data_IF_751382170274
#
_entry.id   IF_751382170274
#
_cell.length_a   1.000
_cell.length_b   1.000
_cell.length_c   1.000
_cell.angle_alpha   90.00
_cell.angle_beta   90.00
_cell.angle_gamma   90.00
#
_symmetry.space_group_name_H-M   'P 1'
#
loop_
_entity.id
_entity.type
_entity.pdbx_description
1 polymer ?
#
# COMPACT_ATOMS: atom_id res chain seq x y z
N UNK A 1 -65.04 71.55 39.61
CA UNK A 1 -65.99 70.40 38.95
C UNK A 1 -64.99 69.82 38.00
N UNK A 2 -64.03 68.68 38.52
CA UNK A 2 -63.66 68.01 37.57
C UNK A 2 -62.36 67.98 36.63
N UNK A 3 -61.46 67.75 37.17
CA UNK A 3 -60.19 67.35 36.63
C UNK A 3 -60.77 65.94 36.22
N UNK A 4 -60.63 65.60 34.68
CA UNK A 4 -60.84 63.86 34.90
C UNK A 4 -60.00 63.45 33.51
N UNK A 5 -58.81 62.74 34.25
CA UNK A 5 -58.09 61.47 33.40
C UNK A 5 -57.33 61.86 32.42
N UNK A 6 -56.28 61.55 32.35
CA UNK A 6 -54.89 60.93 31.50
C UNK A 6 -55.24 59.52 31.06
N UNK A 7 -55.07 59.29 29.98
CA UNK A 7 -55.13 58.10 28.87
C UNK A 7 -54.31 57.51 29.93
N UNK A 8 -54.79 55.97 30.42
CA UNK A 8 -54.33 54.92 31.28
C UNK A 8 -53.38 54.22 29.72
N UNK A 9 -51.84 54.09 30.58
CA UNK A 9 -50.80 53.00 29.85
C UNK A 9 -51.36 51.59 29.39
N UNK A 10 -51.90 51.22 28.56
CA UNK A 10 -51.90 49.93 28.70
C UNK A 10 -50.50 48.78 29.01
N UNK A 11 -50.24 48.80 29.78
CA UNK A 11 -49.14 48.10 30.20
C UNK A 11 -49.28 46.52 29.65
N UNK A 12 -49.35 46.15 28.17
CA UNK A 12 -49.26 45.20 27.29
C UNK A 12 -48.02 44.25 27.99
N UNK A 13 -48.56 43.02 28.89
CA UNK A 13 -47.59 42.36 29.26
C UNK A 13 -46.56 41.40 28.41
N UNK A 14 -45.48 41.45 27.75
CA UNK A 14 -44.61 40.26 26.84
C UNK A 14 -44.60 39.80 27.98
N UNK A 15 -45.73 38.29 27.43
CA UNK A 15 -45.62 36.87 28.14
C UNK A 15 -43.93 36.62 27.20
N UNK A 16 -42.91 36.40 27.90
CA UNK A 16 -41.55 35.31 27.33
C UNK A 16 -41.81 34.16 27.36
N UNK A 17 -42.36 33.29 26.61
CA UNK A 17 -42.47 32.01 26.64
C UNK A 17 -41.40 31.30 27.40
N UNK A 18 -41.69 30.34 28.10
CA UNK A 18 -40.52 29.33 29.07
C UNK A 18 -39.52 29.13 28.29
N UNK A 19 -38.50 28.98 28.50
CA UNK A 19 -37.57 28.22 27.30
C UNK A 19 -37.78 26.62 27.47
N UNK A 20 -37.94 26.19 26.68
CA UNK A 20 -38.11 24.48 26.55
C UNK A 20 -36.79 23.97 27.15
N UNK A 21 -36.25 23.92 28.22
CA UNK A 21 -35.19 23.24 28.90
C UNK A 21 -35.47 21.36 28.91
N UNK A 22 -34.84 20.93 27.34
CA UNK A 22 -34.70 19.70 27.38
C UNK A 22 -34.20 19.17 28.47
N UNK A 23 -34.21 18.44 29.47
CA UNK A 23 -33.02 17.32 29.94
C UNK A 23 -32.32 16.44 29.49
N UNK A 24 -31.07 16.82 28.90
CA UNK A 24 -30.08 15.95 27.81
C UNK A 24 -29.83 14.88 28.97
N UNK A 25 -30.02 13.31 28.66
CA UNK A 25 -29.49 12.70 29.53
C UNK A 25 -28.36 12.27 29.00
N UNK A 26 -27.33 12.86 29.66
CA UNK A 26 -25.74 12.79 29.73
C UNK A 26 -25.18 11.91 29.60
N UNK A 27 -26.01 10.89 30.97
CA UNK A 27 -25.00 9.64 31.07
C UNK A 27 -25.58 8.24 30.13
N UNK A 28 -26.61 8.97 29.24
CA UNK A 28 -26.76 7.92 28.13
C UNK A 28 -25.93 8.37 26.82
N UNK A 29 -26.10 9.11 26.85
CA UNK A 29 -25.15 9.88 25.44
C UNK A 29 -23.68 9.90 25.81
N UNK A 30 -23.03 9.84 27.08
CA UNK A 30 -21.80 9.50 27.39
C UNK A 30 -21.82 7.87 27.22
N UNK A 31 -22.70 7.04 28.07
CA UNK A 31 -22.78 5.40 27.76
C UNK A 31 -22.53 5.26 26.12
N UNK A 32 -23.47 5.56 25.42
CA UNK A 32 -23.07 5.60 23.82
C UNK A 32 -22.25 5.55 23.14
N UNK A 33 -21.74 7.08 23.67
CA UNK A 33 -20.30 7.31 22.86
C UNK A 33 -19.28 6.30 22.92
N UNK A 34 -19.02 6.44 24.40
CA UNK A 34 -17.82 5.02 25.15
C UNK A 34 -18.39 4.05 24.09
N UNK A 35 -19.68 3.36 23.98
CA UNK A 35 -19.34 2.10 23.46
C UNK A 35 -19.44 2.28 21.64
N UNK A 36 -19.79 3.53 21.06
CA UNK A 36 -19.15 3.76 19.94
C UNK A 36 -17.63 3.59 19.96
N UNK A 37 -17.07 4.20 20.52
CA UNK A 37 -15.26 4.56 20.56
C UNK A 37 -14.69 3.00 20.60
N UNK A 38 -15.04 2.48 21.64
CA UNK A 38 -15.16 0.51 21.80
C UNK A 38 -15.20 0.26 20.26
N UNK A 39 -16.35 -0.10 19.95
CA UNK A 39 -16.85 -0.44 18.87
C UNK A 39 -16.10 0.01 17.45
N UNK A 40 -15.43 1.23 17.35
CA UNK A 40 -14.66 1.89 16.38
C UNK A 40 -12.97 1.61 16.33
N UNK A 41 -12.74 1.37 17.60
CA UNK A 41 -11.29 1.04 17.88
C UNK A 41 -11.39 -0.26 17.69
N UNK A 42 -12.11 -1.52 18.37
CA UNK A 42 -11.72 -2.78 17.71
C UNK A 42 -12.07 -2.72 16.50
N UNK A 43 -12.54 -2.17 15.37
CA UNK A 43 -12.69 -2.04 14.09
C UNK A 43 -11.41 -2.11 13.43
N UNK A 44 -10.63 -0.62 13.74
CA UNK A 44 -9.42 0.13 13.56
C UNK A 44 -8.53 -1.09 13.83
N UNK A 45 -8.47 -1.70 14.87
CA UNK A 45 -7.87 -3.09 15.34
C UNK A 45 -7.39 -3.94 14.36
N UNK A 46 -8.44 -4.34 14.04
CA UNK A 46 -8.94 -5.43 13.04
C UNK A 46 -8.08 -5.21 11.77
N UNK A 47 -8.21 -4.19 11.74
CA UNK A 47 -7.71 -3.64 10.12
C UNK A 47 -6.11 -3.22 9.77
N UNK A 48 -5.20 -3.45 11.16
CA UNK A 48 -4.03 -3.30 11.12
C UNK A 48 -3.35 -4.75 10.88
N UNK A 49 -2.08 -4.77 10.24
CA UNK A 49 -1.38 -5.68 9.90
C UNK A 49 -1.20 -6.89 10.78
N UNK A 50 -0.91 -8.15 10.76
CA UNK A 50 -0.63 -9.06 11.75
C UNK A 50 0.65 -7.92 12.58
N UNK A 51 0.39 -8.10 13.89
CA UNK A 51 0.85 -7.48 15.02
C UNK A 51 1.11 -8.27 15.75
N UNK A 52 1.78 -8.13 17.54
CA UNK A 52 1.75 -8.99 18.60
C UNK A 52 0.44 -8.98 19.07
N UNK A 53 -0.22 -7.97 19.37
CA UNK A 53 -1.59 -7.85 19.85
C UNK A 53 -3.06 -8.55 19.04
N UNK A 54 -3.47 -9.97 19.70
CA UNK A 54 -4.35 -10.47 19.45
C UNK A 54 -5.67 -9.87 20.32
N UNK A 55 -6.42 -9.52 19.85
CA UNK A 55 -8.20 -9.28 20.71
C UNK A 55 -9.09 -10.71 20.61
N UNK A 56 -9.23 -10.67 21.86
CA UNK A 56 -10.59 -11.95 21.98
C UNK A 56 -11.56 -11.50 20.63
N UNK A 57 -11.75 -12.81 20.00
CA UNK A 57 -12.67 -13.46 19.43
C UNK A 57 -12.16 -12.45 17.64
N UNK A 58 -10.96 -11.88 17.40
CA UNK A 58 -10.58 -10.90 16.18
C UNK A 58 -10.71 -11.93 14.78
N UNK A 59 -10.21 -12.95 14.87
CA UNK A 59 -10.21 -14.21 14.47
C UNK A 59 -11.50 -14.09 13.69
N UNK A 60 -12.68 -14.18 14.00
CA UNK A 60 -14.01 -14.86 13.82
C UNK A 60 -14.31 -13.20 13.09
N UNK A 61 -14.28 -12.38 13.46
CA UNK A 61 -15.04 -11.10 13.36
C UNK A 61 -14.32 -10.63 12.22
N UNK A 62 -13.25 -10.66 11.98
CA UNK A 62 -12.17 -9.52 11.08
C UNK A 62 -12.95 -10.04 9.61
N UNK A 63 -13.17 -10.87 9.06
CA UNK A 63 -13.92 -10.91 7.88
C UNK A 63 -15.56 -9.94 7.73
N UNK A 64 -15.90 -10.02 8.29
CA UNK A 64 -17.34 -9.36 8.78
C UNK A 64 -17.09 -7.98 8.31
N UNK A 65 -15.94 -7.06 9.75
CA UNK A 65 -15.97 -6.37 10.09
C UNK A 65 -15.00 -5.41 8.44
N UNK A 66 -14.21 -6.38 8.07
CA UNK A 66 -13.72 -6.07 6.84
C UNK A 66 -14.32 -5.68 5.60
N UNK A 67 -15.27 -6.03 5.39
CA UNK A 67 -16.41 -6.18 5.07
C UNK A 67 -17.46 -5.05 4.79
N UNK A 68 -18.12 -4.91 6.17
CA UNK A 68 -18.72 -4.17 6.49
C UNK A 68 -18.27 -2.11 6.54
N UNK A 69 -17.30 -2.33 6.83
CA UNK A 69 -16.09 -1.21 7.67
C UNK A 69 -14.99 -1.08 6.63
N UNK A 70 -14.46 -1.50 5.72
CA UNK A 70 -13.31 -1.26 4.86
C UNK A 70 -12.55 0.06 5.35
N UNK A 71 -11.27 0.21 6.17
CA UNK A 71 -10.71 0.92 6.52
C UNK A 71 -9.73 1.60 5.57
N UNK A 72 -9.63 1.10 4.26
CA UNK A 72 -8.20 0.59 3.20
C UNK A 72 -9.04 1.42 2.16
N UNK A 73 -7.91 1.65 1.20
CA UNK A 73 -7.89 2.11 -0.73
C UNK A 73 -6.65 1.18 -0.90
N UNK A 74 -6.50 0.25 0.25
CA UNK A 74 -5.56 -1.03 -0.49
C UNK A 74 -5.63 -1.81 -1.86
N UNK A 75 -7.20 -2.16 -2.30
CA UNK A 75 -7.33 -2.99 -3.49
C UNK A 75 -6.68 -2.48 -4.52
N UNK A 76 -5.94 -1.73 -4.74
CA UNK A 76 -5.27 -0.92 -6.32
C UNK A 76 -3.78 -1.01 -5.72
N UNK A 77 -3.24 -1.87 -5.16
CA UNK A 77 -1.70 -1.96 -4.70
C UNK A 77 -1.57 -3.08 -4.09
N UNK A 78 -0.42 -3.45 -5.26
CA UNK A 78 0.26 -4.74 -4.31
C UNK A 78 1.27 -4.02 -2.65
N UNK A 79 0.64 -5.57 -2.69
CA UNK A 79 1.98 -5.34 -0.69
C UNK A 79 3.39 -5.18 -0.92
N UNK A 80 3.41 -3.44 -0.40
CA UNK A 80 4.89 -3.63 -0.11
C UNK A 80 5.80 -4.00 0.39
N UNK A 81 5.71 -5.62 1.20
CA UNK A 81 6.46 -6.52 1.09
C UNK A 81 6.37 -7.28 0.57
N UNK A 82 6.08 -7.33 -0.95
CA UNK A 82 5.99 -8.19 -1.86
C UNK A 82 7.56 -8.43 -2.27
N UNK A 83 7.59 -9.71 -3.26
CA UNK A 83 8.90 -9.16 -3.89
C UNK A 83 8.83 -8.12 -5.00
N UNK A 84 9.93 -7.59 -5.47
CA UNK A 84 9.95 -7.04 -6.64
C UNK A 84 10.91 -7.49 -7.73
N UNK A 85 10.83 -7.53 -8.87
CA UNK A 85 11.27 -8.05 -10.36
C UNK A 85 12.63 -7.35 -10.38
N UNK A 86 14.04 -6.82 -10.88
CA UNK A 86 14.44 -6.13 -11.30
C UNK A 86 15.64 -6.43 -12.37
N UNK A 87 15.21 -6.16 -13.79
CA UNK A 87 15.82 -6.34 -14.91
C UNK A 87 17.72 -5.69 -14.73
N UNK A 88 18.57 -6.19 -15.19
CA UNK A 88 19.81 -5.86 -15.56
C UNK A 88 20.63 -6.32 -16.94
N UNK A 89 21.09 -5.43 -17.03
CA UNK A 89 21.76 -5.98 -18.80
C UNK A 89 23.74 -5.82 -18.61
N UNK A 90 23.83 -6.71 -19.08
CA UNK A 90 25.22 -6.72 -18.71
C UNK A 90 26.08 -5.65 -20.01
N UNK A 91 26.99 -5.15 -19.79
CA UNK A 91 27.51 -4.30 -20.29
C UNK A 91 28.91 -4.33 -20.15
N UNK A 92 29.78 -5.10 -21.03
CA UNK A 92 30.59 -5.40 -21.29
C UNK A 92 30.75 -6.59 -20.32
N UNK A 93 31.80 -6.34 -18.93
CA UNK A 93 32.11 -7.18 -17.95
C UNK A 93 31.34 -6.58 -16.45
N UNK A 94 30.46 -5.45 -16.50
CA UNK A 94 29.28 -4.60 -15.54
C UNK A 94 28.17 -4.56 -15.60
N UNK A 95 27.27 -5.19 -14.73
CA UNK A 95 26.38 -5.21 -14.51
C UNK A 95 25.10 -4.48 -14.10
N UNK A 96 24.51 -3.43 -15.14
CA UNK A 96 23.68 -2.10 -15.15
C UNK A 96 22.70 -2.47 -14.55
N UNK A 97 21.57 -1.66 -14.33
CA UNK A 97 20.21 -1.48 -13.93
C UNK A 97 19.58 -1.08 -15.45
N UNK A 98 18.70 -2.31 -16.23
CA UNK A 98 17.84 -2.10 -17.37
C UNK A 98 16.24 -1.43 -16.75
N UNK A 99 16.20 -1.34 -15.47
CA UNK A 99 15.23 -0.94 -14.93
C UNK A 99 15.49 0.90 -14.96
N UNK A 100 13.74 0.71 -16.17
CA UNK A 100 13.30 2.52 -16.96
C UNK A 100 13.02 2.95 -15.56
N UNK A 101 12.68 2.59 -14.26
CA UNK A 101 12.71 3.53 -13.12
C UNK A 101 11.45 3.88 -13.06
N UNK A 102 10.75 4.98 -11.87
CA UNK A 102 9.55 5.82 -12.19
C UNK A 102 10.10 6.86 -13.09
N UNK A 103 9.96 6.43 -14.58
CA UNK A 103 10.00 7.84 -15.50
C UNK A 103 9.02 7.81 -15.97
N UNK A 104 8.35 9.46 -15.94
CA UNK A 104 7.32 9.73 -16.82
C UNK A 104 7.87 11.15 -17.15
N UNK A 105 8.47 11.36 -18.53
CA UNK A 105 8.34 12.47 -19.18
C UNK A 105 7.17 13.58 -18.66
N UNK A 106 7.13 14.14 -17.72
CA UNK A 106 5.87 14.81 -17.72
C UNK A 106 4.89 13.76 -18.08
N UNK A 107 4.55 12.17 -18.25
CA UNK A 107 3.95 11.61 -18.63
C UNK A 107 3.36 11.40 -20.09
N UNK A 108 4.79 12.05 -20.56
CA UNK A 108 4.34 11.21 -22.07
C UNK A 108 5.09 9.71 -22.57
N UNK A 109 5.51 10.18 -21.81
CA UNK A 109 6.59 8.71 -22.20
C UNK A 109 6.09 7.59 -21.02
N UNK A 110 5.62 6.40 -21.25
CA UNK A 110 4.88 4.78 -20.32
C UNK A 110 5.74 4.16 -20.80
N UNK A 111 6.61 4.04 -21.70
CA UNK A 111 7.61 2.63 -21.55
C UNK A 111 8.33 2.31 -20.18
N UNK A 112 8.49 3.14 -19.05
CA UNK A 112 8.27 2.42 -17.71
C UNK A 112 7.38 1.58 -17.07
N UNK A 113 5.79 1.63 -17.40
CA UNK A 113 5.04 1.05 -16.97
C UNK A 113 4.33 -0.05 -18.33
N UNK A 114 5.26 -0.26 -18.76
CA UNK A 114 4.63 -1.98 -19.93
C UNK A 114 6.32 -2.54 -19.39
N UNK A 115 7.57 -2.10 -18.99
CA UNK A 115 8.44 -2.75 -18.56
C UNK A 115 8.60 -3.93 -17.20
N UNK A 116 7.40 -3.83 -16.58
CA UNK A 116 6.89 -4.48 -15.72
C UNK A 116 6.20 -5.73 -16.30
N UNK A 117 5.29 -5.39 -17.13
CA UNK A 117 4.70 -6.25 -17.82
C UNK A 117 5.25 -6.83 -18.78
N UNK A 118 6.44 -6.55 -19.71
CA UNK A 118 7.60 -7.18 -20.46
C UNK A 118 8.68 -7.84 -19.34
N UNK A 119 8.90 -7.66 -18.51
CA UNK A 119 9.67 -8.39 -17.12
C UNK A 119 8.78 -9.80 -16.93
N UNK A 120 7.73 -9.68 -16.79
CA UNK A 120 6.50 -10.89 -16.45
C UNK A 120 6.35 -11.80 -17.48
N UNK A 121 6.07 -11.56 -18.65
CA UNK A 121 6.34 -12.22 -20.17
C UNK A 121 7.78 -13.18 -20.02
N UNK A 122 8.79 -12.37 -19.78
CA UNK A 122 9.45 -12.99 -19.89
C UNK A 122 10.16 -14.24 -18.94
N UNK A 123 9.83 -13.94 -17.85
CA UNK A 123 9.53 -14.66 -16.61
C UNK A 123 8.55 -15.75 -16.88
N UNK A 124 7.13 -15.53 -17.57
CA UNK A 124 6.16 -16.65 -17.84
C UNK A 124 6.74 -18.08 -19.05
N UNK A 125 7.59 -17.16 -19.79
CA UNK A 125 8.05 -17.95 -21.33
C UNK A 125 9.44 -18.47 -20.68
N UNK A 126 10.13 -17.99 -19.71
CA UNK A 126 11.23 -18.85 -19.10
C UNK A 126 10.73 -19.79 -18.36
N UNK A 127 9.30 -20.38 -17.87
CA UNK A 127 9.02 -21.11 -16.99
C UNK A 127 9.18 -21.35 -15.73
N UNK A 128 9.47 -22.54 -15.49
CA UNK A 128 9.88 -23.56 -14.21
C UNK A 128 11.62 -24.03 -14.11
N UNK A 129 12.15 -22.68 -15.04
CA UNK A 129 14.16 -22.61 -15.41
C UNK A 129 14.39 -22.71 -13.83
N UNK A 130 15.57 -23.14 -13.80
CA UNK A 130 16.35 -22.80 -11.90
C UNK A 130 16.70 -21.47 -11.98
N UNK A 131 16.06 -21.25 -11.16
CA UNK A 131 16.64 -19.69 -10.72
C UNK A 131 17.36 -20.13 -9.50
N UNK A 132 19.23 -19.46 -9.72
CA UNK A 132 20.17 -19.47 -8.52
C UNK A 132 19.82 -18.80 -7.60
N UNK A 133 19.77 -19.28 -6.21
CA UNK A 133 19.99 -18.23 -4.96
C UNK A 133 21.15 -17.73 -4.90
N UNK A 134 20.71 -16.27 -4.24
CA UNK A 134 21.78 -15.50 -3.91
C UNK A 134 22.02 -15.67 -2.29
N UNK A 135 21.55 -15.95 -1.53
CA UNK A 135 21.11 -15.79 0.02
C UNK A 135 21.66 -14.65 0.07
N UNK A 136 22.32 -14.24 1.47
CA UNK A 136 22.61 -12.86 1.99
C UNK A 136 23.86 -12.48 1.18
N UNK A 137 23.62 -11.99 0.44
CA UNK A 137 24.26 -10.83 -0.35
C UNK A 137 24.10 -9.65 -1.04
N UNK A 138 24.83 -9.07 -1.51
CA UNK A 138 24.74 -7.95 -2.69
C UNK A 138 24.32 -7.80 -3.70
N UNK A 139 23.45 -7.16 -4.57
CA UNK A 139 23.00 -7.25 -6.12
C UNK A 139 23.99 -7.84 -6.69
N UNK A 140 24.86 -7.06 -6.88
CA UNK A 140 26.40 -7.37 -7.57
C UNK A 140 26.84 -9.04 -7.59
N UNK A 141 26.86 -8.85 -5.96
CA UNK A 141 27.48 -10.60 -5.98
C UNK A 141 26.40 -11.57 -6.43
N UNK A 142 25.22 -11.25 -6.00
CA UNK A 142 24.23 -11.85 -6.41
C UNK A 142 23.77 -12.34 -7.99
N UNK A 143 24.09 -11.09 -8.84
CA UNK A 143 23.91 -11.16 -10.57
C UNK A 143 25.57 -11.95 -11.24
N UNK A 144 26.60 -11.80 -10.44
CA UNK A 144 27.38 -12.84 -10.70
C UNK A 144 27.20 -14.66 -10.47
N UNK A 145 27.03 -15.01 -9.71
CA UNK A 145 26.41 -15.97 -9.55
C UNK A 145 25.36 -16.95 -10.29
N UNK A 146 25.24 -15.78 -11.26
CA UNK A 146 24.02 -16.40 -12.44
C UNK A 146 24.42 -16.97 -13.38
N UNK A 147 24.60 -18.36 -13.69
CA UNK A 147 25.33 -19.32 -14.47
C UNK A 147 24.34 -19.65 -15.35
N UNK A 148 23.50 -20.32 -15.09
CA UNK A 148 22.26 -21.03 -16.51
C UNK A 148 21.98 -19.95 -17.22
N UNK A 149 21.82 -20.27 -18.46
CA UNK A 149 20.77 -18.90 -19.68
C UNK A 149 19.94 -19.88 -19.92
N UNK A 150 18.78 -19.34 -20.37
CA UNK A 150 17.54 -19.65 -20.92
C UNK A 150 17.03 -18.73 -21.76
N UNK A 151 17.47 -18.86 -22.92
CA UNK A 151 17.10 -18.20 -24.08
C UNK A 151 15.38 -18.14 -24.05
N UNK A 152 15.09 -16.83 -24.34
CA UNK A 152 13.29 -16.59 -24.42
C UNK A 152 13.38 -15.21 -25.54
N UNK A 153 11.68 -15.05 -25.88
CA UNK A 153 11.76 -14.30 -26.79
C UNK A 153 10.74 -13.44 -26.53
N UNK A 154 11.40 -11.64 -27.04
CA UNK A 154 10.64 -10.55 -26.68
C UNK A 154 9.80 -10.70 -27.56
N UNK A 155 7.95 -10.58 -27.40
CA UNK A 155 7.36 -10.51 -28.36
C UNK A 155 6.38 -9.18 -27.72
N UNK A 156 6.87 -8.08 -26.98
CA UNK A 156 6.36 -6.91 -26.62
C UNK A 156 6.51 -6.02 -28.48
N UNK A 157 6.11 -5.50 -28.09
CA UNK A 157 5.88 -4.38 -29.62
C UNK A 157 6.63 -3.59 -29.30
N UNK A 158 7.31 -2.88 -28.19
CA UNK A 158 8.37 -2.30 -28.58
C UNK A 158 8.99 -2.32 -27.29
N UNK A 159 10.15 -3.72 -27.66
CA UNK A 159 10.66 -4.43 -26.60
C UNK A 159 12.11 -3.44 -25.78
N UNK A 160 12.32 -3.43 -24.35
CA UNK A 160 13.13 -2.80 -23.70
C UNK A 160 14.13 -3.53 -23.09
N UNK A 161 13.87 -5.04 -23.27
CA UNK A 161 15.23 -5.77 -22.59
C UNK A 161 15.09 -6.76 -23.68
N UNK A 162 16.53 -6.81 -24.51
CA UNK A 162 17.22 -7.61 -25.43
C UNK A 162 18.19 -7.68 -25.07
N UNK A 163 18.97 -8.79 -25.66
CA UNK A 163 19.77 -9.81 -25.11
C UNK A 163 20.48 -10.39 -24.20
N UNK A 164 21.75 -10.39 -23.63
CA UNK A 164 22.23 -11.13 -22.19
C UNK A 164 21.19 -10.34 -20.81
N UNK A 165 20.14 -10.45 -20.28
CA UNK A 165 19.19 -9.96 -19.31
C UNK A 165 19.36 -11.04 -18.16
N UNK A 166 20.15 -9.86 -16.90
CA UNK A 166 19.88 -11.04 -15.66
C UNK A 166 17.94 -10.05 -15.34
N UNK A 167 17.22 -11.55 -14.39
CA UNK A 167 16.52 -10.89 -13.41
C UNK A 167 16.69 -11.06 -12.26
N UNK A 168 16.44 -10.00 -11.28
CA UNK A 168 16.82 -10.49 -9.78
C UNK A 168 15.13 -10.33 -9.22
N UNK A 169 15.10 -11.30 -8.28
CA UNK A 169 14.07 -11.36 -7.40
C UNK A 169 14.61 -10.67 -5.71
N UNK A 170 14.00 -9.69 -5.75
CA UNK A 170 14.39 -8.95 -4.43
C UNK A 170 12.98 -8.70 -3.56
N UNK A 171 13.71 -9.15 -2.48
CA UNK A 171 12.45 -8.11 -1.09
C UNK A 171 13.08 -7.15 -0.51
N UNK A 172 11.88 -6.22 0.28
CA UNK A 172 12.10 -4.89 0.79
C UNK A 172 12.35 -5.61 2.21
N UNK A 173 14.13 -5.12 2.39
CA UNK A 173 14.47 -4.90 3.55
C UNK A 173 13.61 -4.83 4.87
N UNK A 174 13.13 -5.53 5.76
CA UNK A 174 11.65 -5.44 6.81
C UNK A 174 12.69 -4.43 7.70
N UNK A 175 11.68 -3.09 8.21
CA UNK A 175 12.04 -2.22 8.80
C UNK A 175 12.92 -2.75 10.21
N UNK A 176 12.36 -4.04 10.81
CA UNK A 176 13.25 -4.29 12.34
C UNK A 176 14.91 -4.41 11.84
N UNK A 177 14.98 -4.76 10.26
CA UNK A 177 16.62 -4.99 10.37
C UNK A 177 17.33 -3.74 9.10
N UNK A 178 16.42 -2.50 9.49
CA UNK A 178 16.91 -1.15 8.32
C UNK A 178 18.26 -1.23 8.56
N UNK A 179 19.06 -0.99 9.68
CA UNK A 179 20.24 -0.48 10.24
C UNK A 179 20.82 -1.97 10.19
N UNK A 180 20.64 -2.90 9.76
CA UNK A 180 21.84 -3.80 10.00
C UNK A 180 22.14 -4.64 8.76
N UNK A 181 20.91 -4.36 7.78
CA UNK A 181 21.59 -4.76 6.19
C UNK A 181 22.07 -3.51 5.44
N UNK A 182 22.92 -3.50 4.94
CA UNK A 182 23.41 -2.13 3.71
C UNK A 182 22.28 -1.97 3.04
N UNK A 183 21.77 -2.52 2.34
CA UNK A 183 20.69 -2.16 1.46
C UNK A 183 18.96 -2.08 1.96
N UNK A 184 18.22 -1.56 0.92
CA UNK A 184 17.08 -1.31 1.06
C UNK A 184 16.08 -2.40 1.02
N UNK A 185 17.23 -3.34 0.06
CA UNK A 185 16.06 -4.44 -0.52
C UNK A 185 17.08 -5.81 -0.50
N UNK A 186 16.43 -6.80 -0.12
CA UNK A 186 17.46 -7.74 -0.33
C UNK A 186 17.45 -9.19 -1.53
N UNK A 187 18.43 -9.13 -2.00
CA UNK A 187 18.33 -10.42 -3.40
C UNK A 187 18.27 -11.61 -3.05
N UNK A 188 17.12 -12.12 -3.48
CA UNK A 188 17.11 -13.56 -2.75
C UNK A 188 17.29 -14.30 -4.07
N UNK A 189 17.40 -14.42 -5.14
CA UNK A 189 17.40 -15.43 -6.39
C UNK A 189 17.64 -14.65 -7.80
N UNK A 190 18.21 -14.86 -8.74
CA UNK A 190 18.54 -14.28 -9.90
C UNK A 190 18.15 -15.57 -10.75
N UNK A 191 17.76 -14.97 -12.17
CA UNK A 191 17.51 -15.70 -13.38
C UNK A 191 18.46 -14.93 -14.37
N UNK A 192 19.28 -16.02 -15.52
CA UNK A 192 19.93 -15.44 -16.32
C UNK A 192 19.39 -15.62 -17.81
N UNK A 193 18.98 -14.59 -18.51
CA UNK A 193 18.27 -14.75 -19.81
C UNK A 193 18.75 -14.06 -20.70
N UNK A 194 18.90 -15.39 -21.74
CA UNK A 194 19.02 -14.28 -23.34
C UNK A 194 17.80 -14.03 -24.07
N UNK A 195 17.84 -12.78 -24.76
CA UNK A 195 16.72 -12.52 -24.60
C UNK A 195 16.58 -12.17 -26.36
N UNK A 196 15.38 -12.76 -27.05
CA UNK A 196 15.55 -12.75 -28.81
C UNK A 196 14.76 -11.48 -28.83
N UNK A 197 15.22 -10.29 -29.23
CA UNK A 197 14.46 -9.22 -29.74
C UNK A 197 14.37 -9.28 -31.56
#
# INVERSE_FOLDING_TARGET
MWWKDSPHRAGGRVTVAARHTVEVPRAWITGTAVLCVVVALYVAQTQLPKNVLSLPGQQSVKPVAVTVAPQGWAFFTKSARSPEFEPFHLDGSTWTSASLGRHSEHGFDRASRSQGIETALLLHEAGKTTRTDCGPSSVQECLKKARTVTAVTNRTPDPTLCGRTAVIEQKPTPWAWRDLLPDTRTPETVILLDVSC
#
